data_IF_357565990691
#
_entry.id   IF_357565990691
#
_cell.length_a   1.000
_cell.length_b   1.000
_cell.length_c   1.000
_cell.angle_alpha   90.00
_cell.angle_beta   90.00
_cell.angle_gamma   90.00
#
_symmetry.space_group_name_H-M   'P 1'
#
loop_
_entity.id
_entity.type
_entity.pdbx_description
1 polymer ?
#
# COMPACT_ATOMS: atom_id res chain seq x y z
N UNK A 1 11.12 41.80 21.45
CA UNK A 1 10.01 40.62 21.40
C UNK A 1 9.72 39.64 20.01
N UNK A 2 9.77 40.33 18.58
CA UNK A 2 9.72 39.84 17.39
C UNK A 2 10.89 38.65 16.98
N UNK A 3 11.39 38.60 17.25
CA UNK A 3 13.01 37.40 16.86
C UNK A 3 12.54 35.96 17.79
N UNK A 4 11.28 35.98 18.84
CA UNK A 4 11.27 34.86 19.67
C UNK A 4 9.91 34.28 18.82
N UNK A 5 9.49 34.88 18.02
CA UNK A 5 8.10 34.25 17.29
C UNK A 5 8.44 33.69 15.80
N UNK A 6 9.57 34.31 15.66
CA UNK A 6 10.30 33.24 13.94
C UNK A 6 10.79 32.28 14.60
N UNK A 7 11.26 32.03 15.43
CA UNK A 7 11.89 30.51 16.07
C UNK A 7 10.51 29.71 16.43
N UNK A 8 9.76 30.02 16.82
CA UNK A 8 8.67 28.78 17.25
C UNK A 8 7.86 28.41 15.87
N UNK A 9 7.66 29.16 14.74
CA UNK A 9 7.38 28.58 13.65
C UNK A 9 7.74 27.62 12.60
N UNK A 10 9.23 27.59 12.53
CA UNK A 10 9.84 26.77 11.85
C UNK A 10 10.00 25.31 12.60
N UNK A 11 9.75 25.30 14.11
CA UNK A 11 9.50 24.43 14.57
C UNK A 11 8.15 23.29 13.97
N UNK A 12 7.27 23.85 13.83
CA UNK A 12 6.03 23.77 13.38
C UNK A 12 5.85 22.72 12.06
N UNK A 13 6.35 23.04 10.88
CA UNK A 13 6.59 22.26 10.40
C UNK A 13 7.31 21.25 9.39
N UNK A 14 8.11 20.97 10.54
CA UNK A 14 9.13 19.33 11.09
C UNK A 14 8.27 18.56 11.41
N UNK A 15 6.86 19.07 12.47
CA UNK A 15 5.81 18.16 13.35
C UNK A 15 5.14 17.07 12.64
N UNK A 16 4.89 17.40 11.99
CA UNK A 16 3.41 17.24 10.64
C UNK A 16 4.46 15.74 10.07
N UNK A 17 5.78 16.08 8.84
CA UNK A 17 6.07 15.05 8.33
C UNK A 17 6.65 13.75 9.50
N UNK A 18 6.72 14.22 10.57
CA UNK A 18 6.94 12.99 11.44
C UNK A 18 6.07 12.13 12.05
N UNK A 19 4.69 12.09 11.80
CA UNK A 19 4.18 11.35 11.82
C UNK A 19 3.91 10.02 10.64
N UNK A 20 4.68 10.01 9.75
CA UNK A 20 4.29 8.58 8.82
C UNK A 20 5.48 7.69 8.10
N UNK A 21 6.60 8.63 8.44
CA UNK A 21 7.85 8.00 7.77
C UNK A 21 8.77 6.59 9.09
N UNK A 22 9.34 5.51 8.72
CA UNK A 22 9.72 5.26 9.48
C UNK A 22 11.35 5.24 9.62
N UNK A 23 11.82 5.62 10.92
CA UNK A 23 13.10 6.22 11.15
C UNK A 23 14.34 5.32 10.46
N UNK A 24 15.22 5.99 9.81
CA UNK A 24 16.64 5.36 9.02
C UNK A 24 16.83 3.84 9.58
N UNK A 25 16.64 3.78 11.23
CA UNK A 25 17.11 2.48 11.75
C UNK A 25 15.76 1.62 11.44
N UNK A 26 15.06 1.55 11.72
CA UNK A 26 13.37 0.98 11.01
C UNK A 26 13.14 0.33 10.14
N UNK A 27 13.57 1.13 8.82
CA UNK A 27 13.46 1.31 7.60
C UNK A 27 14.71 0.17 7.36
N UNK A 28 15.54 -0.24 8.00
CA UNK A 28 17.04 -0.82 7.97
C UNK A 28 16.88 -1.94 8.18
N UNK A 29 16.13 -2.15 9.69
CA UNK A 29 15.43 -3.37 9.78
C UNK A 29 14.59 -4.29 9.37
N UNK A 30 13.31 -3.76 8.62
CA UNK A 30 12.46 -3.92 7.64
C UNK A 30 13.17 -4.27 6.36
N UNK A 31 14.38 -3.53 5.71
CA UNK A 31 15.00 -4.46 4.35
C UNK A 31 16.04 -5.07 5.18
N UNK A 32 16.28 -5.31 6.26
CA UNK A 32 17.39 -6.95 6.27
C UNK A 32 15.72 -7.95 6.71
N UNK A 33 15.05 -8.09 7.10
CA UNK A 33 14.02 -9.05 7.09
C UNK A 33 13.49 -8.89 5.64
N UNK A 34 13.30 -8.48 4.71
CA UNK A 34 12.98 -8.14 3.28
C UNK A 34 14.38 -8.67 2.46
N UNK A 35 15.55 -8.75 3.07
CA UNK A 35 17.01 -9.14 2.09
C UNK A 35 16.85 -10.43 1.27
N UNK A 36 17.68 -10.14 0.22
CA UNK A 36 17.65 -11.17 -0.53
C UNK A 36 18.25 -13.12 0.02
N UNK A 37 19.31 -12.49 0.58
CA UNK A 37 19.26 -14.02 1.26
C UNK A 37 18.38 -13.99 2.38
N UNK A 38 17.36 -13.44 3.42
CA UNK A 38 16.69 -13.57 4.37
C UNK A 38 15.83 -14.63 3.92
N UNK A 39 15.21 -13.78 2.29
CA UNK A 39 13.71 -14.43 2.25
C UNK A 39 14.34 -15.45 1.05
N UNK A 40 15.10 -15.52 0.63
CA UNK A 40 15.86 -17.11 0.28
C UNK A 40 15.70 -18.65 1.12
N UNK A 41 16.41 -18.02 2.61
CA UNK A 41 17.04 -19.08 3.35
C UNK A 41 15.79 -19.31 4.25
N UNK A 42 15.04 -18.54 4.83
CA UNK A 42 13.72 -18.62 5.91
C UNK A 42 12.46 -18.51 5.30
N UNK A 43 11.74 -19.52 6.09
CA UNK A 43 10.18 -19.59 5.70
C UNK A 43 9.78 -18.18 6.39
N UNK A 44 7.90 -18.53 5.68
CA UNK A 44 7.36 -17.53 6.78
C UNK A 44 7.08 -17.32 7.94
N UNK A 45 6.83 -18.64 8.56
CA UNK A 45 7.12 -18.34 9.97
C UNK A 45 8.45 -17.76 10.77
N UNK A 46 9.77 -18.36 10.50
CA UNK A 46 10.61 -17.22 10.69
C UNK A 46 10.45 -16.20 10.29
N UNK A 47 10.16 -15.51 9.25
CA UNK A 47 10.27 -13.93 9.06
C UNK A 47 8.91 -13.35 9.65
N UNK A 48 7.97 -13.77 9.71
CA UNK A 48 7.18 -13.59 10.70
C UNK A 48 7.65 -13.05 12.34
N UNK A 49 8.09 -14.14 12.60
CA UNK A 49 9.19 -13.98 14.17
C UNK A 49 10.21 -12.54 14.02
N UNK A 50 10.81 -12.83 13.20
CA UNK A 50 12.13 -11.90 12.76
C UNK A 50 11.26 -10.28 12.69
N UNK A 51 10.00 -10.24 12.02
CA UNK A 51 9.46 -8.75 12.05
C UNK A 51 8.71 -8.57 13.25
N UNK A 52 8.34 -9.01 13.75
CA UNK A 52 7.28 -8.46 15.16
C UNK A 52 8.64 -8.52 16.15
N UNK A 53 9.90 -8.86 16.27
CA UNK A 53 10.84 -8.61 16.71
C UNK A 53 11.41 -7.07 16.74
N UNK A 54 10.97 -6.87 15.82
CA UNK A 54 11.69 -5.67 15.20
C UNK A 54 10.27 -4.58 15.68
N UNK A 55 9.15 -4.64 15.13
CA UNK A 55 7.79 -4.26 15.58
C UNK A 55 7.45 -4.53 15.85
N UNK A 56 7.01 -5.04 17.57
CA UNK A 56 6.22 -5.51 18.41
C UNK A 56 5.46 -4.30 18.20
N UNK A 57 5.20 -3.16 18.44
CA UNK A 57 3.86 -2.28 18.60
C UNK A 57 2.91 -2.22 17.48
N UNK A 58 1.89 -2.59 17.48
CA UNK A 58 0.63 -2.53 16.47
C UNK A 58 0.31 -1.00 16.10
N UNK A 59 0.58 -0.41 16.98
CA UNK A 59 0.17 1.35 16.60
C UNK A 59 1.54 1.83 15.07
N UNK A 60 2.56 0.85 15.12
CA UNK A 60 3.89 1.21 13.85
C UNK A 60 3.14 0.78 12.51
N UNK A 61 2.46 -0.39 12.67
CA UNK A 61 2.31 -0.90 11.68
C UNK A 61 1.29 -0.78 10.64
N UNK A 62 0.96 0.08 11.09
CA UNK A 62 0.58 1.63 9.85
C UNK A 62 1.78 2.25 9.00
N UNK A 63 2.30 3.13 9.29
CA UNK A 63 3.35 3.57 8.85
C UNK A 63 4.41 2.21 8.43
N UNK A 64 4.16 1.31 8.98
CA UNK A 64 5.41 -0.21 7.76
C UNK A 64 4.74 -0.39 7.02
N UNK A 65 3.44 -0.34 7.15
CA UNK A 65 2.56 -0.89 5.95
C UNK A 65 2.93 0.00 4.70
N UNK A 66 2.22 1.11 5.35
CA UNK A 66 2.30 2.35 3.45
C UNK A 66 4.26 2.47 3.68
N UNK A 67 4.83 1.74 4.03
CA UNK A 67 6.41 1.58 3.76
C UNK A 67 6.68 0.55 2.55
N UNK A 68 5.94 -0.58 2.94
CA UNK A 68 6.05 -1.75 2.02
C UNK A 68 4.89 -1.40 1.16
N UNK A 69 3.86 -0.87 0.81
CA UNK A 69 2.99 -0.61 -0.14
C UNK A 69 3.89 0.41 -1.62
N UNK A 70 4.67 1.06 -0.67
CA UNK A 70 5.37 2.02 -1.47
C UNK A 70 6.79 1.25 -2.16
N UNK A 71 7.00 0.11 -1.14
CA UNK A 71 8.64 -0.77 -1.49
C UNK A 71 7.62 -1.60 -3.09
N UNK A 72 6.27 -2.13 -2.73
CA UNK A 72 5.84 -2.93 -3.68
C UNK A 72 5.22 -2.06 -5.14
N UNK A 73 5.17 -0.62 -5.25
CA UNK A 73 5.15 -0.31 -5.58
C UNK A 73 6.14 -0.16 -7.29
N UNK A 74 7.65 0.15 -6.47
CA UNK A 74 8.78 0.32 -6.97
C UNK A 74 9.22 -1.13 -7.47
N UNK A 75 9.55 -1.58 -8.79
CA UNK A 75 10.18 -2.55 -8.99
C UNK A 75 11.75 -2.78 -8.76
N UNK A 76 12.50 -1.18 -8.53
CA UNK A 76 13.72 -1.40 -8.57
C UNK A 76 14.32 -1.72 -6.74
N UNK A 77 13.30 -1.35 -6.04
CA UNK A 77 13.31 -1.54 -4.65
C UNK A 77 12.90 -2.51 -4.01
N UNK A 78 12.40 -3.77 -4.73
CA UNK A 78 12.60 -5.48 -4.10
C UNK A 78 12.05 -6.28 -5.59
N UNK A 79 13.83 -5.91 -6.07
CA UNK A 79 13.81 -6.23 -7.47
C UNK A 79 13.90 -8.56 -7.61
N UNK A 80 13.82 -9.08 -6.40
CA UNK A 80 13.73 -10.43 -6.52
C UNK A 80 11.99 -10.41 -6.13
N UNK A 81 11.64 -11.64 -6.36
CA UNK A 81 10.06 -12.21 -6.47
C UNK A 81 10.35 -12.71 -4.77
N UNK A 82 10.73 -13.19 -4.45
CA UNK A 82 10.56 -13.76 -2.93
C UNK A 82 10.46 -12.68 -2.35
N UNK A 83 11.28 -11.64 -2.07
CA UNK A 83 11.02 -10.14 -1.50
C UNK A 83 9.68 -9.46 -1.74
N UNK A 84 9.15 -9.54 -3.11
CA UNK A 84 7.80 -9.16 -3.07
C UNK A 84 6.99 -9.76 -2.06
N UNK A 85 7.12 -11.22 -2.41
CA UNK A 85 6.36 -12.26 -1.79
C UNK A 85 6.01 -12.45 -0.08
N UNK A 86 7.46 -11.56 -0.16
CA UNK A 86 7.73 -11.79 1.75
C UNK A 86 6.57 -10.47 2.44
N UNK A 87 7.02 -9.19 1.44
CA UNK A 87 6.44 -8.04 1.74
C UNK A 87 4.97 -7.83 1.86
N UNK A 88 4.43 -8.73 0.92
CA UNK A 88 2.94 -9.20 1.01
C UNK A 88 2.81 -10.32 1.68
N UNK A 89 3.06 -10.74 1.96
CA UNK A 89 3.20 -11.74 3.68
C UNK A 89 3.48 -11.05 4.87
N UNK A 90 4.20 -10.30 5.27
CA UNK A 90 4.18 -9.41 6.00
C UNK A 90 3.13 -8.11 6.07
N UNK A 91 2.44 -7.46 4.81
CA UNK A 91 1.50 -6.97 4.87
C UNK A 91 -0.11 -7.72 5.50
N UNK A 92 -0.13 -8.73 5.17
CA UNK A 92 -1.06 -9.57 6.12
C UNK A 92 -0.99 -10.04 7.20
N UNK A 93 0.52 -10.03 7.84
CA UNK A 93 0.73 -10.51 8.93
C UNK A 93 0.86 -10.04 10.25
N UNK A 94 0.90 -8.49 9.74
CA UNK A 94 0.67 -7.14 10.32
C UNK A 94 -0.71 -7.41 11.38
N UNK A 95 -1.67 -7.70 10.32
CA UNK A 95 -3.19 -7.88 10.60
C UNK A 95 -3.84 -9.10 11.13
N UNK A 96 -2.89 -9.91 10.74
CA UNK A 96 -3.45 -11.49 10.81
C UNK A 96 -4.56 -12.09 12.31
N UNK A 97 -4.82 -10.99 13.48
CA UNK A 97 -5.56 -11.04 14.30
C UNK A 97 -6.82 -10.89 14.18
N UNK A 98 -6.97 -9.51 13.02
CA UNK A 98 -8.34 -9.39 12.33
C UNK A 98 -8.88 -9.83 10.94
N UNK A 99 -10.10 -10.01 10.73
CA UNK A 99 -10.22 -10.21 9.63
C UNK A 99 -9.96 -9.53 8.22
N UNK A 100 -9.59 -10.21 7.25
CA UNK A 100 -9.35 -9.56 6.33
C UNK A 100 -9.67 -8.07 5.63
N UNK A 101 -10.73 -8.11 5.61
CA UNK A 101 -11.17 -6.81 5.79
C UNK A 101 -11.13 -5.78 6.01
N UNK A 102 -10.50 -5.88 7.45
CA UNK A 102 -10.59 -4.71 8.63
C UNK A 102 -8.76 -4.32 8.42
N UNK A 103 -8.44 -5.09 7.81
CA UNK A 103 -7.03 -4.50 7.14
C UNK A 103 -7.07 -3.26 6.53
N UNK A 104 -5.98 -2.34 6.51
CA UNK A 104 -6.49 -1.04 5.97
C UNK A 104 -5.93 -1.23 4.85
N UNK A 105 -4.85 -2.40 4.76
CA UNK A 105 -4.59 -2.57 3.08
C UNK A 105 -5.29 -3.19 2.78
N UNK A 106 -5.98 -3.94 2.52
CA UNK A 106 -7.06 -5.27 2.55
C UNK A 106 -6.87 -4.66 0.78
N UNK A 107 -7.11 -3.53 0.29
CA UNK A 107 -7.47 -3.61 -1.34
C UNK A 107 -6.20 -3.70 -2.12
N UNK A 108 -5.36 -3.82 -1.60
CA UNK A 108 -3.63 -4.56 -2.17
C UNK A 108 -4.05 -6.08 -2.42
N UNK A 109 -4.46 -6.82 -1.38
CA UNK A 109 -4.26 -8.03 -1.93
C UNK A 109 -5.96 -8.63 -2.64
N UNK A 110 -6.55 -7.58 -2.78
CA UNK A 110 -7.98 -7.15 -3.81
C UNK A 110 -7.16 -7.31 -5.46
N UNK A 111 -6.24 -6.22 -5.63
CA UNK A 111 -5.59 -5.79 -6.53
C UNK A 111 -4.81 -6.97 -7.33
N UNK A 112 -3.88 -7.39 -6.21
CA UNK A 112 -3.25 -8.65 -6.73
C UNK A 112 -3.80 -9.68 -6.93
N UNK A 113 -5.24 -9.88 -6.11
CA UNK A 113 -5.64 -11.60 -6.99
C UNK A 113 -6.76 -11.31 -7.87
N UNK A 114 -6.84 -9.99 -8.27
CA UNK A 114 -7.64 -9.33 -9.61
C UNK A 114 -6.84 -10.04 -10.99
N UNK A 115 -7.91 -11.06 -11.99
CA UNK A 115 -7.34 -11.43 -13.02
C UNK A 115 -6.88 -10.21 -14.07
N UNK A 116 -5.41 -10.17 -14.49
CA UNK A 116 -4.82 -9.21 -15.24
C UNK A 116 -5.48 -9.35 -16.39
N UNK A 117 -6.43 -9.77 -17.10
CA UNK A 117 -7.34 -9.73 -17.78
C UNK A 117 -8.37 -8.21 -17.63
N UNK A 118 -8.97 -8.36 -16.40
CA UNK A 118 -9.89 -7.55 -15.50
C UNK A 118 -9.41 -5.74 -15.10
N UNK A 119 -7.69 -5.81 -14.96
CA UNK A 119 -7.60 -5.05 -14.73
C UNK A 119 -7.27 -3.79 -15.22
N UNK A 120 -8.70 -3.39 -14.76
CA UNK A 120 -8.72 -1.45 -15.89
C UNK A 120 -7.71 -0.75 -16.12
N UNK A 121 -7.66 -0.02 -16.74
CA UNK A 121 -6.39 0.57 -16.69
C UNK A 121 -6.13 1.47 -15.78
N UNK A 122 -4.85 1.37 -15.13
CA UNK A 122 -4.80 1.96 -13.45
C UNK A 122 -4.83 3.34 -13.24
N UNK A 123 -5.87 3.99 -12.88
CA UNK A 123 -5.94 5.42 -12.77
C UNK A 123 -4.48 5.38 -11.70
N UNK A 124 -3.78 6.39 -12.53
CA UNK A 124 -2.59 6.91 -11.98
C UNK A 124 -2.47 6.93 -11.11
N UNK A 125 -3.29 8.04 -10.50
CA UNK A 125 -3.58 8.56 -9.04
C UNK A 125 -3.83 7.82 -7.79
N UNK A 126 -4.38 6.42 -8.28
CA UNK A 126 -4.36 4.76 -7.69
C UNK A 126 -3.53 4.46 -6.92
N UNK A 127 -2.64 4.62 -6.01
CA UNK A 127 -1.40 4.27 -5.62
C UNK A 127 -1.34 2.58 -5.32
N UNK A 128 -2.72 1.95 -5.30
CA UNK A 128 -2.54 0.75 -5.30
C UNK A 128 -2.33 -0.12 -6.55
N UNK A 129 -3.00 0.64 -7.33
CA UNK A 129 -2.74 0.18 -9.07
C UNK A 129 -1.59 -0.26 -9.77
N UNK A 130 -0.38 0.69 -9.49
CA UNK A 130 0.91 0.40 -9.83
C UNK A 130 1.50 -0.90 -9.07
N UNK A 131 1.30 -1.80 -8.19
CA UNK A 131 1.28 -2.83 -8.01
C UNK A 131 1.82 -4.05 -9.09
N UNK A 132 2.81 -4.76 -9.34
CA UNK A 132 3.13 -5.62 -10.41
C UNK A 132 2.20 -6.78 -10.37
N UNK A 133 1.45 -7.70 -11.27
CA UNK A 133 0.99 -8.35 -10.83
C UNK A 133 1.58 -9.67 -10.41
N UNK A 134 1.32 -10.41 -9.59
CA UNK A 134 1.74 -11.83 -8.87
C UNK A 134 1.57 -13.18 -10.14
N UNK A 135 2.74 -13.82 -9.88
CA UNK A 135 1.96 -15.24 -10.71
C UNK A 135 1.35 -16.24 -10.25
N UNK A 136 0.88 -17.40 -10.53
CA UNK A 136 -0.13 -18.31 -10.60
C UNK A 136 0.11 -19.35 -9.15
N UNK A 137 1.88 -19.02 -8.66
CA UNK A 137 1.71 -20.01 -7.94
C UNK A 137 1.60 -18.58 -6.08
N UNK A 138 2.43 -17.75 -6.72
CA UNK A 138 1.73 -16.14 -5.36
C UNK A 138 0.25 -16.53 -5.41
N UNK A 139 -0.95 -16.07 -6.29
CA UNK A 139 -1.84 -15.93 -6.07
C UNK A 139 -2.34 -16.97 -5.72
N UNK A 140 -2.43 -18.28 -5.92
CA UNK A 140 -2.74 -19.58 -5.29
C UNK A 140 -2.38 -19.24 -3.56
N UNK A 141 -1.19 -18.56 -3.12
CA UNK A 141 -0.57 -18.64 -1.98
C UNK A 141 -1.54 -17.66 -1.42
N UNK A 142 -1.60 -16.38 -1.53
CA UNK A 142 -2.83 -15.15 -1.07
C UNK A 142 -3.65 -15.59 -0.89
N UNK A 143 -4.57 -16.28 -1.61
CA UNK A 143 -5.86 -16.99 -1.50
C UNK A 143 -5.91 -17.52 -0.33
N UNK A 144 -4.88 -18.48 -0.33
CA UNK A 144 -5.12 -19.13 0.97
C UNK A 144 -5.09 -18.45 2.36
N UNK A 145 -3.88 -17.89 1.82
CA UNK A 145 -3.69 -16.57 3.21
C UNK A 145 -4.64 -15.85 3.77
N UNK A 146 -5.50 -15.20 2.63
CA UNK A 146 -7.14 -14.64 2.89
C UNK A 146 -7.97 -15.44 3.66
N UNK A 147 -7.87 -16.57 2.98
CA UNK A 147 -9.00 -17.59 3.74
C UNK A 147 -8.33 -18.21 4.87
N UNK A 148 -7.02 -17.95 5.62
CA UNK A 148 -6.80 -18.60 6.57
C UNK A 148 -6.25 -20.16 6.62
N UNK A 149 -6.72 -20.63 5.05
CA UNK A 149 -6.13 -22.30 5.18
C UNK A 149 -4.48 -22.41 4.26
N UNK A 150 -3.48 -21.20 4.73
CA UNK A 150 -2.58 -21.40 4.31
C UNK A 150 -1.42 -21.62 5.49
N UNK A 151 -2.05 -22.53 6.71
CA UNK A 151 -0.66 -22.77 7.56
C UNK A 151 0.24 -23.74 7.25
N UNK A 152 0.26 -24.34 6.26
CA UNK A 152 0.95 -25.69 6.24
C UNK A 152 2.31 -25.00 5.01
N UNK A 153 1.40 -23.71 4.67
CA UNK A 153 2.09 -23.24 3.15
C UNK A 153 3.46 -22.04 3.95
N UNK A 154 2.83 -21.94 5.31
CA UNK A 154 3.83 -20.82 6.08
C UNK A 154 5.20 -21.50 6.04
N UNK A 155 4.95 -22.83 6.48
CA UNK A 155 6.26 -23.70 6.65
C UNK A 155 7.41 -23.19 5.70
N UNK A 156 7.09 -22.84 4.62
CA UNK A 156 7.82 -23.01 3.46
C UNK A 156 8.31 -21.51 2.94
N UNK A 157 9.63 -21.38 2.33
CA UNK A 157 10.50 -20.55 1.93
C UNK A 157 9.38 -19.84 0.86
N UNK A 158 9.61 -18.20 0.52
CA UNK A 158 9.10 -18.15 -0.13
C UNK A 158 9.15 -18.33 -1.90
N UNK A 159 10.41 -18.73 -1.84
CA UNK A 159 11.55 -19.50 -3.23
C UNK A 159 10.61 -20.55 -3.83
N UNK A 160 10.50 -21.73 -2.37
CA UNK A 160 9.76 -22.95 -3.07
C UNK A 160 8.24 -22.95 -2.94
N UNK A 161 7.27 -21.33 -2.52
CA UNK A 161 6.23 -20.90 -3.13
C UNK A 161 6.12 -20.68 -4.61
N UNK A 162 7.00 -19.82 -4.97
CA UNK A 162 6.95 -19.06 -6.16
C UNK A 162 7.36 -20.53 -7.19
N UNK A 163 8.05 -21.51 -6.84
CA UNK A 163 7.85 -22.41 -7.83
C UNK A 163 6.98 -23.47 -7.52
N UNK A 164 5.70 -23.37 -6.84
CA UNK A 164 5.19 -24.49 -7.01
C UNK A 164 4.48 -24.89 -7.54
N UNK A 165 4.10 -25.83 -8.44
CA UNK A 165 3.07 -26.38 -9.37
C UNK A 165 1.52 -26.19 -9.07
N UNK A 166 1.22 -25.72 -9.51
CA UNK A 166 -0.04 -24.40 -9.13
C UNK A 166 -1.54 -24.97 -10.45
N UNK A 167 -0.87 -25.96 -11.05
CA UNK A 167 -1.63 -25.69 -12.59
C UNK A 167 -3.04 -26.65 -12.65
N UNK A 168 -2.83 -27.74 -11.42
CA UNK A 168 -4.54 -27.90 -11.24
C UNK A 168 -5.16 -27.65 -9.96
N UNK A 169 -4.63 -26.43 -9.57
CA UNK A 169 -5.03 -25.91 -8.02
C UNK A 169 -5.79 -24.82 -8.53
N UNK A 170 -7.34 -24.51 -8.39
CA UNK A 170 -7.92 -23.20 -8.12
C UNK A 170 -7.73 -22.38 -6.83
N UNK A 171 -7.48 -21.26 -7.38
CA UNK A 171 -7.36 -20.01 -6.03
C UNK A 171 -8.77 -20.56 -4.95
N UNK A 172 -8.41 -20.18 -3.78
CA UNK A 172 -9.63 -20.26 -2.97
C UNK A 172 -10.63 -19.11 -3.47
N UNK A 173 -11.77 -19.31 -3.32
CA UNK A 173 -12.74 -18.48 -3.22
C UNK A 173 -13.06 -17.56 -2.43
N UNK A 174 -12.55 -16.07 -2.70
CA UNK A 174 -12.23 -14.78 -1.98
C UNK A 174 -13.90 -14.00 -2.11
N UNK A 175 -15.02 -14.44 -2.54
CA UNK A 175 -16.01 -13.25 -3.07
C UNK A 175 -16.54 -12.96 -2.11
N UNK A 176 -16.68 -13.35 -1.06
CA UNK A 176 -17.36 -12.89 0.29
C UNK A 176 -16.34 -12.04 0.80
N UNK A 177 -15.40 -11.90 0.82
CA UNK A 177 -14.16 -11.46 1.49
C UNK A 177 -14.01 -9.77 0.57
N UNK A 178 -13.76 -10.56 -0.87
CA UNK A 178 -14.20 -9.02 -1.72
C UNK A 178 -15.20 -8.07 -1.60
N UNK A 179 -16.64 -8.81 -1.57
CA UNK A 179 -17.55 -8.23 -1.12
C UNK A 179 -17.42 -7.34 0.35
N UNK A 180 -17.14 -7.88 1.24
CA UNK A 180 -16.92 -6.77 2.07
C UNK A 180 -16.22 -5.75 2.49
N UNK A 181 -14.89 -6.28 1.61
CA UNK A 181 -14.07 -4.76 1.77
C UNK A 181 -14.91 -3.82 0.65
N UNK A 182 -15.43 -3.96 -0.67
CA UNK A 182 -16.14 -3.20 -1.66
C UNK A 182 -16.85 -2.70 -0.97
N UNK A 183 -17.72 -3.02 0.09
CA UNK A 183 -18.80 -2.44 1.02
C UNK A 183 -18.03 -1.78 1.78
N UNK A 184 -17.47 -1.61 2.99
CA UNK A 184 -16.69 -0.48 3.37
C UNK A 184 -16.01 0.71 2.92
N UNK A 185 -14.83 0.21 1.65
CA UNK A 185 -14.99 1.35 0.79
C UNK A 185 -16.38 2.22 0.03
N UNK A 186 -17.04 1.30 -0.06
CA UNK A 186 -18.65 2.68 -0.52
C UNK A 186 -18.91 3.72 0.48
N UNK A 187 -18.94 3.33 2.16
CA UNK A 187 -19.54 3.59 2.92
C UNK A 187 -18.28 4.62 3.69
N UNK A 188 -17.10 4.58 3.05
CA UNK A 188 -16.22 6.06 2.97
C UNK A 188 -16.47 7.29 2.74
N UNK A 189 -16.41 8.32 3.16
CA UNK A 189 -16.94 9.74 2.27
C UNK A 189 -16.18 10.06 1.91
N UNK A 190 -17.37 10.81 0.35
CA UNK A 190 -16.64 11.43 -0.72
C UNK A 190 -15.30 12.20 -0.44
N UNK A 191 -14.97 12.61 0.33
CA UNK A 191 -13.58 13.01 0.22
C UNK A 191 -12.32 12.28 0.73
N UNK A 192 -12.88 11.20 0.83
CA UNK A 192 -11.38 10.06 0.65
C UNK A 192 -11.82 9.57 -0.57
N UNK A 193 -12.42 9.84 -1.15
CA UNK A 193 -12.03 9.28 -2.87
C UNK A 193 -11.40 10.13 -3.89
N UNK A 194 -11.56 11.49 -3.35
CA UNK A 194 -11.16 12.66 -4.20
C UNK A 194 -9.53 12.62 -3.76
N UNK A 195 -8.65 12.31 -4.96
CA UNK A 195 -7.12 12.16 -4.65
C UNK A 195 -6.47 13.83 -4.90
N UNK A 196 -7.44 14.29 -4.89
CA UNK A 196 -7.23 15.95 -4.84
C UNK A 196 -6.25 16.13 -3.69
N UNK A 197 -4.85 16.23 -3.36
CA UNK A 197 -4.30 17.04 -2.62
C UNK A 197 -4.91 18.26 -2.15
N UNK A 198 -5.14 18.90 -1.01
CA UNK A 198 -5.55 19.62 -0.62
C UNK A 198 -4.09 20.68 -0.37
N UNK A 199 -2.97 20.63 -1.28
CA UNK A 199 -1.90 21.48 -1.56
C UNK A 199 -2.37 22.76 -2.09
N UNK A 200 -3.04 23.41 -1.24
CA UNK A 200 -3.50 25.09 -1.66
C UNK A 200 -1.60 25.47 -1.63
N UNK A 201 -1.56 25.54 -2.90
CA UNK A 201 0.00 27.06 -3.20
C UNK A 201 -0.15 27.79 -2.18
N UNK A 202 1.26 27.87 -1.47
CA UNK A 202 1.17 28.98 -0.44
C UNK A 202 0.65 30.28 -1.07
N UNK A 203 0.19 31.30 -0.87
CA UNK A 203 -0.32 32.08 -1.63
C UNK A 203 0.83 33.43 -0.68
N UNK A 204 2.41 33.00 -0.99
CA UNK A 204 3.27 34.36 -0.85
C UNK A 204 3.40 35.45 -1.96
N UNK A 205 2.45 36.33 -1.70
CA UNK A 205 2.85 38.09 -1.77
C UNK A 205 3.32 38.23 -2.88
N UNK A 206 2.41 38.90 -3.76
CA UNK A 206 1.75 40.16 -4.76
C UNK A 206 1.83 39.77 -6.04
N UNK A 207 1.14 40.48 -6.77
CA UNK A 207 0.67 40.43 -8.41
C UNK A 207 1.28 40.86 -9.16
N UNK A 208 2.00 39.94 -10.42
CA UNK A 208 2.10 40.60 -11.30
C UNK A 208 1.27 40.22 -12.61
N UNK A 209 0.75 41.22 -12.78
CA UNK A 209 0.01 41.62 -14.15
C UNK A 209 -0.57 40.50 -15.09
N UNK A 210 -2.48 41.01 -15.07
CA UNK A 210 -3.17 39.87 -15.70
C UNK A 210 -2.73 39.70 -17.26
N UNK A 211 -2.55 38.98 -17.84
CA UNK A 211 -2.90 38.84 -19.59
C UNK A 211 -4.59 38.18 -19.48
N UNK A 212 -5.53 39.04 -19.84
CA UNK A 212 -6.40 38.41 -19.99
C UNK A 212 -7.02 38.15 -21.29
N UNK A 213 -6.59 36.57 -21.34
CA UNK A 213 -7.47 35.64 -22.68
C UNK A 213 -8.00 34.39 -22.61
N UNK A 214 -8.41 34.09 -21.36
CA UNK A 214 -9.29 32.58 -20.92
C UNK A 214 -10.19 32.60 -20.85
N UNK A 215 -11.12 33.70 -20.11
CA UNK A 215 -12.27 34.22 -19.23
C UNK A 215 -13.42 34.05 -20.55
N UNK A 216 -13.70 33.17 -22.17
CA UNK A 216 -14.26 33.45 -22.63
C UNK A 216 -15.30 31.57 -23.28
N UNK A 217 -14.60 30.76 -22.89
CA UNK A 217 -14.97 29.62 -23.35
C UNK A 217 -15.46 28.97 -21.99
N UNK A 218 -15.81 29.46 -20.78
CA UNK A 218 -16.37 28.37 -19.69
C UNK A 218 -17.27 28.58 -19.76
N UNK A 219 -17.86 29.71 -19.49
CA UNK A 219 -19.67 30.19 -19.51
C UNK A 219 -20.46 29.58 -20.64
N UNK A 220 -20.09 29.51 -21.86
CA UNK A 220 -21.06 28.99 -22.78
C UNK A 220 -21.80 27.54 -22.51
N UNK A 221 -21.28 26.53 -21.81
CA UNK A 221 -21.68 25.39 -21.49
C UNK A 221 -22.55 24.72 -20.43
N UNK A 222 -22.76 26.09 -19.80
CA UNK A 222 -23.88 25.84 -18.50
C UNK A 222 -25.04 26.35 -18.95
N UNK A 223 -25.61 26.73 -19.93
CA UNK A 223 -26.98 26.98 -20.13
C UNK A 223 -27.55 25.94 -21.66
N UNK A 224 -27.12 25.02 -21.76
CA UNK A 224 -27.84 24.15 -22.63
C UNK A 224 -28.40 22.72 -22.47
N UNK A 225 -28.84 22.96 -20.95
CA UNK A 225 -29.62 21.89 -20.40
C UNK A 225 -31.05 22.35 -19.79
N UNK A 226 -31.73 23.42 -20.58
CA UNK A 226 -33.18 22.86 -20.02
C UNK A 226 -34.14 22.69 -21.80
#
# INVERSE_FOLDING_TARGET
MLQARKASLIAGEGSVLKMAALTVKELASLLSVLSEDTTQAQNFESLATTFHHYFPNKQEHFKVGQSLVLLLQHRDLLPHPTQKLAAVFILYEMYQSDPVSANPFATVFLNLLQDPAERKEANPYDLQSSIPPVSAPERFFLSNLICRTAKEMLKKTPAEIIQMDVSNKQPMDISQTQLFIVQRQSEMPHSSKTAISCVLADPESKPTRLDNNVTKLQISQALNIL
#
